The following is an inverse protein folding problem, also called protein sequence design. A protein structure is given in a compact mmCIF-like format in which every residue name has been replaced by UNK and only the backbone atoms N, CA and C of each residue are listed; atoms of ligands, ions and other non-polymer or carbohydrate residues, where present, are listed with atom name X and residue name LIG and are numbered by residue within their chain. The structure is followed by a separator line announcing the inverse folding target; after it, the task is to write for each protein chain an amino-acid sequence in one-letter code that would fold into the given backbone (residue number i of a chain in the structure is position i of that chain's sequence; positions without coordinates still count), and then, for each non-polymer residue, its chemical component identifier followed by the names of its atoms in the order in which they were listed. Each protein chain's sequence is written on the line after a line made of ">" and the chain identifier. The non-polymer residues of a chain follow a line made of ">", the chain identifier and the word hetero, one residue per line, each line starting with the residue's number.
data_IF_109968183736
#
_entry.id   IF_109968183736
#
_cell.length_a   1.000
_cell.length_b   1.000
_cell.length_c   1.000
_cell.angle_alpha   90.00
_cell.angle_beta   90.00
_cell.angle_gamma   90.00
#
_symmetry.space_group_name_H-M   'P 1'
#
loop_
_entity.id
_entity.type
_entity.pdbx_description
1 polymer ?
#
# COMPACT_ATOMS: atom_id res chain seq x y z
N UNK A 1 12.17 -9.50 -29.15
CA UNK A 1 12.74 -7.87 -28.99
C UNK A 1 12.60 -7.58 -27.72
N UNK A 2 13.60 -7.66 -26.60
CA UNK A 2 13.58 -6.68 -25.31
C UNK A 2 13.62 -5.84 -25.14
N UNK A 3 12.94 -4.73 -24.96
CA UNK A 3 13.30 -2.88 -24.92
C UNK A 3 13.85 -3.31 -23.65
N UNK A 4 15.18 -3.05 -23.54
CA UNK A 4 16.00 -2.37 -22.45
C UNK A 4 15.58 -0.82 -22.08
N UNK A 5 14.95 -1.03 -20.36
CA UNK A 5 14.27 0.20 -20.15
C UNK A 5 15.53 1.58 -20.27
N UNK A 6 15.21 2.57 -20.19
CA UNK A 6 16.07 4.04 -20.35
C UNK A 6 16.72 4.45 -19.12
N UNK A 7 17.46 5.15 -19.10
CA UNK A 7 18.04 5.65 -18.00
C UNK A 7 17.22 6.82 -17.22
N UNK A 8 15.88 7.49 -18.15
CA UNK A 8 14.91 8.20 -17.87
C UNK A 8 14.12 7.43 -17.28
N UNK A 9 13.63 6.32 -17.48
CA UNK A 9 12.52 5.26 -17.27
C UNK A 9 12.94 4.60 -15.71
N UNK A 10 14.02 4.49 -15.60
CA UNK A 10 14.67 3.64 -14.40
C UNK A 10 14.66 4.98 -13.65
N UNK A 11 14.93 6.00 -13.61
CA UNK A 11 14.93 7.00 -12.64
C UNK A 11 13.44 7.70 -12.14
N UNK A 12 12.58 7.34 -13.48
CA UNK A 12 11.05 7.61 -13.05
C UNK A 12 10.34 6.31 -12.16
N UNK A 13 10.57 5.09 -12.77
CA UNK A 13 10.23 4.01 -11.13
C UNK A 13 10.98 4.01 -10.37
N UNK A 14 12.17 4.53 -9.76
CA UNK A 14 12.58 4.36 -8.34
C UNK A 14 11.80 6.04 -7.98
N UNK A 15 11.90 7.08 -8.53
CA UNK A 15 10.72 8.00 -8.13
C UNK A 15 9.29 7.77 -7.37
N UNK A 16 8.57 6.74 -8.49
CA UNK A 16 7.17 6.15 -8.28
C UNK A 16 7.28 5.26 -6.92
N UNK A 17 8.12 4.41 -6.90
CA UNK A 17 8.90 3.53 -5.79
C UNK A 17 9.18 4.21 -4.49
N UNK A 18 10.41 5.15 -4.70
CA UNK A 18 9.81 6.05 -2.98
C UNK A 18 8.84 6.58 -2.59
N UNK A 19 7.88 7.78 -3.35
CA UNK A 19 6.65 7.68 -2.88
C UNK A 19 5.68 7.11 -2.66
N UNK A 20 5.44 5.66 -3.59
CA UNK A 20 4.41 4.75 -2.61
C UNK A 20 5.21 4.15 -1.84
N UNK A 21 6.58 4.28 -0.87
CA UNK A 21 6.96 3.68 0.11
C UNK A 21 6.45 4.81 1.40
N UNK A 22 6.46 6.03 0.78
CA UNK A 22 6.36 7.15 1.45
C UNK A 22 5.22 7.35 1.93
N UNK A 23 4.02 7.32 1.21
CA UNK A 23 2.66 7.50 0.86
C UNK A 23 1.98 6.18 2.62
N UNK A 24 3.01 4.80 2.15
CA UNK A 24 2.46 3.61 2.49
C UNK A 24 2.92 4.18 4.41
N UNK A 25 4.02 4.29 4.36
CA UNK A 25 4.60 4.98 5.96
C UNK A 25 3.76 5.70 6.66
N UNK A 26 3.48 6.70 5.33
CA UNK A 26 2.24 8.11 6.35
C UNK A 26 0.70 7.28 6.76
N UNK A 27 -0.07 6.23 5.79
CA UNK A 27 -0.64 5.93 6.45
C UNK A 27 -0.50 4.98 7.45
N UNK A 28 0.44 4.47 7.89
CA UNK A 28 0.98 3.40 9.41
C UNK A 28 1.01 4.56 10.73
N UNK A 29 1.72 5.67 9.96
CA UNK A 29 1.61 6.69 11.24
C UNK A 29 0.64 7.56 11.37
N UNK A 30 -1.01 7.18 10.76
CA UNK A 30 -1.97 7.61 10.66
C UNK A 30 -2.28 9.24 10.10
N UNK A 31 -1.14 9.33 9.26
CA UNK A 31 -0.95 10.56 8.47
C UNK A 31 -1.86 10.97 7.11
N UNK A 32 -2.61 11.65 6.84
CA UNK A 32 -2.97 11.64 5.26
C UNK A 32 -1.61 11.91 4.14
N UNK A 33 -1.74 11.23 3.15
CA UNK A 33 -0.48 11.64 2.43
C UNK A 33 -1.33 12.42 1.60
N UNK A 34 -2.49 12.78 1.47
CA UNK A 34 -2.64 14.00 0.29
C UNK A 34 -2.84 14.83 1.11
N UNK A 35 -2.34 15.36 2.13
CA UNK A 35 -2.31 16.76 3.00
C UNK A 35 -1.46 17.71 1.78
N UNK A 36 -1.43 18.91 2.34
CA UNK A 36 -0.15 20.06 1.72
C UNK A 36 0.79 20.11 2.06
N UNK A 37 1.30 19.42 3.70
CA UNK A 37 2.40 19.20 4.16
C UNK A 37 3.14 18.40 3.83
N UNK A 38 2.50 17.10 3.59
CA UNK A 38 3.13 15.53 2.82
C UNK A 38 3.62 16.35 1.20
N UNK A 39 2.74 16.61 0.86
CA UNK A 39 2.50 16.61 -0.69
C UNK A 39 3.95 17.72 -0.64
N UNK A 40 4.09 19.00 -0.01
CA UNK A 40 5.03 19.71 -0.22
C UNK A 40 6.60 19.07 0.25
N UNK A 41 6.90 18.44 1.38
CA UNK A 41 7.71 18.00 2.03
C UNK A 41 8.55 16.68 0.59
N UNK A 42 7.80 15.90 -0.22
CA UNK A 42 7.76 14.77 -0.79
C UNK A 42 7.63 15.41 -2.09
N UNK A 43 8.11 16.80 -2.48
CA UNK A 43 7.59 17.83 -3.99
C UNK A 43 6.99 16.93 -4.98
N UNK A 44 5.58 16.15 -4.73
CA UNK A 44 4.60 15.75 -4.93
C UNK A 44 4.46 16.58 -6.23
N UNK A 45 3.72 16.60 -7.73
CA UNK A 45 3.35 17.98 -8.17
C UNK A 45 2.14 17.11 -8.50
N UNK A 46 0.81 18.14 -9.04
CA UNK A 46 -0.54 17.56 -9.28
C UNK A 46 -0.43 16.47 -10.16
N UNK A 47 0.15 15.71 -11.23
CA UNK A 47 0.12 14.63 -11.91
C UNK A 47 0.69 13.47 -11.08
N UNK A 48 1.56 13.68 -10.19
CA UNK A 48 2.50 12.52 -9.14
C UNK A 48 1.35 12.27 -8.25
N UNK A 49 0.46 12.89 -7.78
CA UNK A 49 -0.62 13.42 -6.14
C UNK A 49 -1.86 12.26 -7.54
N UNK A 50 -2.58 12.69 -8.66
CA UNK A 50 -3.62 12.06 -9.11
C UNK A 50 -2.75 10.63 -9.50
N UNK A 51 -2.08 10.39 -9.79
CA UNK A 51 -1.63 8.78 -10.28
C UNK A 51 -1.21 8.17 -8.66
N UNK A 52 -1.17 8.85 -8.04
CA UNK A 52 -1.11 8.19 -6.72
C UNK A 52 -2.30 7.60 -5.95
N UNK A 53 -3.17 8.84 -6.21
CA UNK A 53 -5.11 8.33 -5.92
C UNK A 53 -5.20 7.53 -6.55
N UNK A 54 -5.19 7.39 -8.12
CA UNK A 54 -5.39 6.31 -9.23
C UNK A 54 -5.17 4.70 -8.76
N UNK A 55 -3.83 4.64 -8.44
CA UNK A 55 -3.02 3.67 -7.78
C UNK A 55 -3.71 2.72 -6.45
N UNK A 56 -3.68 3.82 -5.76
CA UNK A 56 -4.39 3.69 -4.12
C UNK A 56 -5.78 2.96 -4.49
N UNK A 57 -6.42 3.71 -5.29
CA UNK A 57 -7.78 3.67 -5.61
C UNK A 57 -8.32 1.63 -6.35
N UNK A 58 -7.04 1.47 -7.39
CA UNK A 58 -6.97 0.57 -7.79
C UNK A 58 -6.83 -1.01 -6.88
N UNK A 59 -5.56 -0.36 -5.87
CA UNK A 59 -5.03 -1.47 -4.86
C UNK A 59 -6.42 -1.86 -3.77
N UNK A 60 -7.14 -0.50 -3.38
CA UNK A 60 -8.04 -0.82 -2.33
C UNK A 60 -9.13 -1.58 -2.83
N UNK A 61 -9.65 -1.08 -4.09
CA UNK A 61 -10.58 -2.12 -4.91
C UNK A 61 -10.37 -3.64 -4.64
N UNK A 62 -9.06 -3.40 -5.20
CA UNK A 62 -9.12 -4.89 -5.22
C UNK A 62 -9.30 -5.52 -3.97
N UNK A 63 -8.41 -4.80 -2.56
CA UNK A 63 -8.96 -5.58 -1.50
C UNK A 63 -10.23 -6.01 -1.58
N UNK A 64 -11.01 -4.88 -1.84
CA UNK A 64 -12.27 -4.88 -1.46
C UNK A 64 -12.87 -6.12 -2.31
N UNK A 65 -12.55 -6.34 -3.80
CA UNK A 65 -13.24 -7.27 -4.74
C UNK A 65 -12.79 -8.81 -3.95
N UNK A 66 -11.62 -8.71 -3.72
CA UNK A 66 -10.26 -10.31 -3.57
C UNK A 66 -9.83 -10.09 -2.33
N UNK A 67 -10.43 -9.98 -1.10
CA UNK A 67 -10.15 -9.72 -0.12
C UNK A 67 -9.17 -11.17 0.12
N UNK A 68 -9.13 -12.31 -0.01
CA UNK A 68 -8.65 -13.24 0.27
C UNK A 68 -7.33 -13.35 -0.36
N UNK A 69 -7.39 -13.07 -1.45
CA UNK A 69 -6.04 -12.45 -2.31
C UNK A 69 -4.96 -11.67 -1.94
N UNK A 70 -5.82 -10.60 -1.33
CA UNK A 70 -4.92 -9.33 -0.58
C UNK A 70 -4.06 -10.03 0.80
N UNK A 71 -5.06 -10.86 1.22
CA UNK A 71 -4.68 -11.45 2.52
C UNK A 71 -3.79 -12.68 2.64
N UNK A 72 -3.56 -13.48 1.08
CA UNK A 72 -2.20 -14.36 0.46
C UNK A 72 -1.18 -13.51 0.25
N UNK A 73 -1.81 -12.18 -0.08
CA UNK A 73 -0.02 -11.68 -0.76
C UNK A 73 0.68 -11.08 0.74
N UNK A 74 -0.75 -10.48 1.46
CA UNK A 74 0.17 -9.63 2.86
C UNK A 74 0.85 -10.75 3.95
N UNK A 75 0.63 -12.28 3.63
CA UNK A 75 1.09 -12.93 4.39
C UNK A 75 2.46 -13.51 3.59
N UNK A 76 2.35 -13.63 2.30
CA UNK A 76 3.22 -14.06 1.17
C UNK A 76 4.50 -13.06 1.49
N UNK A 77 4.21 -12.04 2.39
CA UNK A 77 5.72 -10.40 1.65
C UNK A 77 5.40 -10.73 3.63
N UNK A 78 5.05 -11.11 4.61
CA UNK A 78 5.53 -11.01 5.87
C UNK A 78 5.19 -9.63 6.76
N UNK A 79 3.99 -9.02 5.67
CA UNK A 79 3.17 -8.31 6.06
C UNK A 79 2.36 -8.09 7.59
N UNK A 80 2.00 -9.35 7.35
CA UNK A 80 1.04 -9.90 8.62
C UNK A 80 1.44 -10.94 8.88
N UNK A 81 0.83 -11.45 10.18
CA UNK A 81 1.29 -12.97 10.79
C UNK A 81 -0.27 -13.34 10.25
N UNK A 82 0.00 -15.20 10.03
CA UNK A 82 -1.06 -15.69 10.19
C UNK A 82 -1.90 -16.13 11.70
N UNK A 83 -2.74 -15.76 11.61
CA UNK A 83 -3.20 -15.36 13.17
C UNK A 83 -3.28 -16.78 13.84
N UNK A 84 -3.02 -16.92 14.81
CA UNK A 84 -3.01 -18.14 15.67
C UNK A 84 -4.12 -18.38 15.84
N UNK A 85 -4.32 -19.94 15.11
CA UNK A 85 -6.04 -20.51 15.33
C UNK A 85 -6.50 -20.51 16.64
N UNK A 86 -5.51 -20.88 17.80
CA UNK A 86 -6.02 -21.15 19.16
C UNK A 86 -6.26 -19.31 20.20
N UNK A 87 -5.20 -18.25 19.18
CA UNK A 87 -5.97 -17.11 20.31
C UNK A 87 -6.89 -16.39 18.93
N UNK A 88 -7.87 -16.70 17.65
CA UNK A 88 -8.82 -16.63 16.95
C UNK A 88 -10.33 -17.61 17.70
N UNK A 89 -9.68 -18.76 17.98
CA UNK A 89 -10.75 -19.73 19.08
C UNK A 89 -10.99 -19.00 20.28
N UNK A 90 -10.38 -18.55 20.61
CA UNK A 90 -10.23 -17.64 22.58
C UNK A 90 -11.03 -16.56 22.55
N UNK A 91 -10.65 -15.85 21.59
CA UNK A 91 -12.00 -14.53 21.07
C UNK A 91 -13.18 -14.73 21.05
N UNK A 92 -13.15 -15.57 19.86
CA UNK A 92 -14.71 -15.44 19.49
C UNK A 92 -15.31 -16.45 20.57
N UNK A 93 -14.53 -17.24 21.51
CA UNK A 93 -15.31 -17.95 22.55
C UNK A 93 -15.62 -16.47 23.64
N UNK A 94 -15.17 -15.39 23.96
CA UNK A 94 -15.12 -14.50 24.95
C UNK A 94 -16.35 -13.06 24.46
N UNK A 95 -16.20 -12.92 23.40
CA UNK A 95 -17.39 -12.69 22.54
C UNK A 95 -18.86 -12.99 22.36
N UNK A 96 -18.49 -14.15 22.46
CA UNK A 96 -20.39 -14.89 22.06
C UNK A 96 -20.70 -15.68 24.26
N UNK A 97 -19.86 -14.77 24.90
CA UNK A 97 -20.28 -15.03 26.52
C UNK A 97 -21.18 -13.53 26.98
#
# INVERSE_FOLDING_TARGET
>A
MTNKPTLSQVKSQTKERELLQAVALAFENGRDPFNTVFLRENQVSLDDCRRLGDLLAIILRAYIWAPDWARKAMLASGSIEEPDAAAVWERMRQEWR
#
